data_IF_804060692845
#
_entry.id   IF_804060692845
#
_cell.length_a   1.000
_cell.length_b   1.000
_cell.length_c   1.000
_cell.angle_alpha   90.00
_cell.angle_beta   90.00
_cell.angle_gamma   90.00
#
_symmetry.space_group_name_H-M   'P 1'
#
loop_
_entity.id
_entity.type
_entity.pdbx_description
1 polymer ?
#
# COMPACT_ATOMS: atom_id res chain seq x y z
N UNK A 1 25.82 22.88 6.39
CA UNK A 1 25.16 21.56 6.03
C UNK A 1 24.90 20.23 7.03
N UNK A 2 25.87 20.16 8.25
CA UNK A 2 25.37 19.31 9.14
C UNK A 2 24.42 19.32 9.94
N UNK A 3 24.42 21.01 10.72
CA UNK A 3 23.26 21.36 11.40
C UNK A 3 21.59 21.43 10.47
N UNK A 4 22.32 21.92 9.11
CA UNK A 4 20.78 21.53 8.91
C UNK A 4 19.98 20.17 9.08
N UNK A 5 20.72 19.41 8.45
CA UNK A 5 20.49 17.64 8.46
C UNK A 5 20.40 17.47 10.09
N UNK A 6 20.91 18.03 11.34
CA UNK A 6 20.54 17.79 12.61
C UNK A 6 19.06 18.08 12.58
N UNK A 7 18.63 19.06 12.44
CA UNK A 7 17.32 19.71 12.49
C UNK A 7 16.81 19.25 11.93
N UNK A 8 16.32 18.56 10.60
CA UNK A 8 15.65 17.83 9.65
C UNK A 8 15.51 16.45 11.07
N UNK A 9 16.61 15.92 11.18
CA UNK A 9 16.53 14.43 12.17
C UNK A 9 15.20 14.68 13.46
N UNK A 10 16.04 16.08 13.85
CA UNK A 10 14.93 16.07 15.07
C UNK A 10 13.86 16.46 14.41
N UNK A 11 13.09 17.49 13.61
CA UNK A 11 11.70 17.42 12.87
C UNK A 11 11.09 16.23 13.17
N UNK A 12 12.09 15.17 12.32
CA UNK A 12 11.29 13.96 11.50
C UNK A 12 11.03 13.32 13.15
N UNK A 13 12.19 13.13 13.71
CA UNK A 13 12.05 12.36 15.24
C UNK A 13 10.83 12.91 16.03
N UNK A 14 10.50 14.31 16.19
CA UNK A 14 9.47 14.81 16.68
C UNK A 14 7.91 14.29 16.12
N UNK A 15 7.86 14.47 14.45
CA UNK A 15 6.79 14.06 14.19
C UNK A 15 6.65 12.56 14.26
N UNK A 16 7.45 11.83 13.89
CA UNK A 16 7.11 10.45 14.51
C UNK A 16 6.73 9.82 15.50
N UNK A 17 7.11 10.48 16.52
CA UNK A 17 6.92 10.33 17.81
C UNK A 17 5.74 10.82 18.06
N UNK A 18 4.85 11.92 17.93
CA UNK A 18 3.90 12.54 17.82
C UNK A 18 2.82 11.25 17.14
N UNK A 19 2.99 11.09 16.22
CA UNK A 19 2.35 10.39 15.46
C UNK A 19 1.83 8.65 16.03
N UNK A 20 3.30 7.77 16.65
CA UNK A 20 3.44 6.91 17.46
C UNK A 20 2.41 7.39 18.86
N UNK A 21 2.54 8.48 19.67
CA UNK A 21 1.52 8.65 20.89
C UNK A 21 -0.07 8.74 20.53
N UNK A 22 -0.40 9.29 19.03
CA UNK A 22 -1.61 9.46 19.03
C UNK A 22 -2.14 8.65 18.23
N UNK A 23 -1.34 7.36 17.70
CA UNK A 23 -2.03 5.91 17.36
C UNK A 23 -2.28 6.09 15.86
N UNK A 24 -1.56 7.32 15.08
CA UNK A 24 -2.20 7.59 13.97
C UNK A 24 -2.71 6.93 12.83
N UNK A 25 -1.59 5.84 12.44
CA UNK A 25 -1.45 4.80 11.86
C UNK A 25 -2.72 3.91 12.22
N UNK A 26 -3.00 3.24 13.06
CA UNK A 26 -4.32 2.38 13.72
C UNK A 26 -5.52 3.19 13.10
N UNK A 27 -5.70 4.49 13.89
CA UNK A 27 -6.98 4.94 13.26
C UNK A 27 -7.04 5.82 12.06
N UNK A 28 -6.03 5.54 11.59
CA UNK A 28 -6.42 5.55 9.69
C UNK A 28 -6.68 4.37 9.07
N UNK A 29 -6.07 3.43 9.76
CA UNK A 29 -6.58 2.05 9.15
C UNK A 29 -8.03 1.28 9.60
N UNK A 30 -8.55 1.75 10.96
CA UNK A 30 -9.93 1.85 11.61
C UNK A 30 -10.54 2.37 10.77
N UNK A 31 -10.54 3.54 10.96
CA UNK A 31 -11.74 5.13 10.29
C UNK A 31 -11.84 4.60 8.68
N UNK A 32 -10.61 3.93 7.81
CA UNK A 32 -11.31 3.51 6.65
C UNK A 32 -11.84 2.38 6.50
N UNK A 33 -11.75 1.53 7.41
CA UNK A 33 -12.18 -0.37 7.23
C UNK A 33 -13.70 0.17 7.95
N UNK A 34 -14.24 1.20 8.86
CA UNK A 34 -14.98 1.71 9.05
C UNK A 34 -16.37 2.44 7.85
N UNK A 35 -15.33 3.40 7.08
CA UNK A 35 -15.92 3.89 5.80
C UNK A 35 -16.55 3.45 4.66
N UNK A 36 -15.59 1.91 4.84
CA UNK A 36 -16.28 0.88 3.51
C UNK A 36 -17.08 0.17 4.51
N UNK A 37 -16.98 -0.48 5.67
CA UNK A 37 -18.15 -1.15 5.58
C UNK A 37 -19.61 0.30 5.82
N UNK A 38 -19.16 1.15 6.05
CA UNK A 38 -20.56 2.24 6.27
C UNK A 38 -20.89 2.40 4.41
N UNK A 39 -20.14 1.85 3.59
CA UNK A 39 -20.49 2.38 2.08
C UNK A 39 -21.09 1.12 1.42
N UNK A 40 -20.77 0.01 2.21
CA UNK A 40 -21.22 -1.41 1.81
C UNK A 40 -22.75 -1.30 2.50
N UNK A 41 -22.74 -1.09 3.75
CA UNK A 41 -24.44 -0.82 4.49
C UNK A 41 -25.35 -0.02 3.85
N UNK A 42 -24.35 1.06 3.34
CA UNK A 42 -25.03 2.34 2.28
C UNK A 42 -26.36 1.56 1.44
N UNK A 43 -25.31 0.24 0.21
CA UNK A 43 -25.63 0.37 -0.95
C UNK A 43 -26.70 -1.04 -0.94
N UNK A 44 -26.72 -1.77 0.60
CA UNK A 44 -27.30 -2.84 1.05
C UNK A 44 -28.96 -2.26 1.65
N UNK A 45 -28.66 -1.17 2.54
CA UNK A 45 -30.25 -0.27 2.99
C UNK A 45 -30.81 0.52 1.64
N UNK A 46 -30.25 0.68 0.43
CA UNK A 46 -31.06 1.27 -0.58
C UNK A 46 -31.69 0.48 -1.38
N UNK A 47 -31.50 -0.66 -1.79
CA UNK A 47 -32.09 -2.32 -2.21
C UNK A 47 -33.06 -2.77 -0.89
N UNK A 48 -33.42 -2.40 0.10
CA UNK A 48 -34.28 -3.11 1.04
C UNK A 48 -33.48 -4.32 1.61
N UNK A 49 -32.38 -4.33 1.28
CA UNK A 49 -31.93 -5.43 2.55
C UNK A 49 -31.99 -5.36 3.62
N UNK A 50 -32.64 -6.23 4.39
CA UNK A 50 -32.53 -6.51 5.78
C UNK A 50 -31.29 -7.04 6.13
N UNK A 51 -30.47 -7.46 5.65
CA UNK A 51 -28.66 -7.90 6.29
C UNK A 51 -28.38 -6.42 6.56
N UNK A 52 -27.37 -6.75 8.18
CA UNK A 52 -26.73 -5.78 8.65
C UNK A 52 -25.17 -6.04 7.81
N UNK A 53 -24.51 -5.61 7.79
CA UNK A 53 -22.83 -5.40 7.37
C UNK A 53 -22.32 -6.16 8.71
N UNK A 54 -22.67 -6.06 9.98
CA UNK A 54 -22.08 -6.42 10.80
C UNK A 54 -22.34 -7.91 10.94
N UNK A 55 -23.27 -8.88 10.26
CA UNK A 55 -23.28 -9.99 10.86
C UNK A 55 -22.44 -10.47 9.37
N UNK A 56 -22.57 -9.82 8.04
CA UNK A 56 -21.31 -10.83 7.38
C UNK A 56 -19.73 -10.19 6.98
N UNK A 57 -19.72 -9.22 7.94
CA UNK A 57 -18.54 -8.61 8.30
C UNK A 57 -17.47 -9.97 8.61
N UNK A 58 -16.28 -9.84 8.01
CA UNK A 58 -15.10 -11.01 8.39
C UNK A 58 -15.12 -11.07 9.71
N UNK A 59 -14.73 -12.49 10.11
CA UNK A 59 -14.31 -12.66 11.76
C UNK A 59 -13.01 -11.99 12.12
N UNK A 60 -12.20 -11.51 11.29
CA UNK A 60 -10.73 -10.85 11.67
C UNK A 60 -11.12 -9.18 11.83
N UNK A 61 -11.69 -8.50 11.15
CA UNK A 61 -12.55 -7.25 11.48
C UNK A 61 -13.24 -7.68 12.64
N UNK A 62 -14.62 -8.24 13.12
CA UNK A 62 -15.45 -8.53 14.27
C UNK A 62 -14.45 -8.49 15.30
N UNK A 63 -13.48 -9.37 15.32
CA UNK A 63 -12.33 -9.42 16.61
C UNK A 63 -11.55 -8.37 16.70
N UNK A 64 -10.84 -8.04 15.78
CA UNK A 64 -9.60 -6.80 15.82
C UNK A 64 -9.96 -5.57 15.98
N UNK A 65 -11.56 -4.97 15.18
CA UNK A 65 -11.90 -4.04 15.90
C UNK A 65 -13.65 -3.84 16.17
N UNK A 66 -13.59 -4.19 17.29
CA UNK A 66 -15.32 -5.17 17.62
C UNK A 66 -16.29 -3.78 17.57
N UNK A 67 -15.43 -2.50 17.91
CA UNK A 67 -16.43 -1.31 18.06
C UNK A 67 -17.55 -0.90 16.22
N UNK A 68 -16.86 -1.53 15.11
CA UNK A 68 -17.19 -0.95 14.23
C UNK A 68 -18.35 -1.99 14.03
N UNK A 69 -18.43 -2.67 14.37
CA UNK A 69 -19.37 -3.79 14.44
C UNK A 69 -20.64 -3.54 15.30
N UNK A 70 -20.27 -2.66 16.63
CA UNK A 70 -21.30 -1.96 17.52
C UNK A 70 -22.15 -0.79 16.55
N UNK A 71 -21.00 0.06 15.96
CA UNK A 71 -21.57 1.52 15.48
C UNK A 71 -22.75 0.86 14.40
N UNK A 72 -22.56 -0.40 13.65
CA UNK A 72 -23.02 -0.85 12.25
C UNK A 72 -24.50 -1.31 12.99
N UNK A 73 -24.51 -1.96 13.75
CA UNK A 73 -25.80 -2.59 15.03
C UNK A 73 -26.89 -0.84 14.97
N UNK A 74 -25.86 -0.09 15.22
CA UNK A 74 -26.95 1.23 15.83
C UNK A 74 -28.01 1.60 14.73
N UNK A 75 -27.05 1.39 13.25
CA UNK A 75 -27.55 2.44 12.34
C UNK A 75 -28.72 1.79 11.65
N UNK A 76 -29.59 2.63 11.33
CA UNK A 76 -31.59 2.19 10.92
C UNK A 76 -31.16 1.54 10.14
N UNK A 77 -32.00 0.47 9.40
CA UNK A 77 -32.11 0.11 8.11
C UNK A 77 -33.45 1.18 7.18
N UNK A 78 -33.41 1.94 7.00
CA UNK A 78 -34.22 2.37 6.50
C UNK A 78 -34.11 2.45 5.16
N UNK A 79 -35.98 1.57 4.63
CA UNK A 79 -35.74 1.24 3.21
C UNK A 79 -35.86 3.06 2.95
N UNK A 80 -34.61 3.01 1.94
CA UNK A 80 -34.56 4.11 0.88
C UNK A 80 -35.49 3.53 -0.15
N UNK A 81 -36.31 4.18 -0.85
CA UNK A 81 -36.75 3.98 -1.99
C UNK A 81 -36.70 3.83 -2.96
N UNK A 82 -36.41 3.14 -3.94
CA UNK A 82 -35.77 2.79 -4.99
C UNK A 82 -35.06 4.17 -6.20
N UNK A 83 -34.16 3.96 -5.92
CA UNK A 83 -33.12 4.29 -7.00
C UNK A 83 -32.81 3.41 -7.88
N UNK A 84 -33.42 2.93 -9.49
CA UNK A 84 -33.13 2.01 -10.33
C UNK A 84 -31.30 2.33 -10.66
N UNK A 85 -30.85 1.12 -10.47
CA UNK A 85 -29.41 1.48 -11.20
C UNK A 85 -28.34 1.33 -10.23
N UNK A 86 -28.66 1.94 -9.15
CA UNK A 86 -27.49 2.04 -7.74
C UNK A 86 -26.32 1.29 -7.86
N UNK A 87 -26.63 -0.30 -7.96
CA UNK A 87 -25.65 -1.13 -7.64
C UNK A 87 -25.04 -1.09 -9.04
N UNK A 88 -25.58 -0.96 -10.30
CA UNK A 88 -24.73 -0.55 -11.61
C UNK A 88 -23.60 0.42 -11.17
N UNK A 89 -24.00 1.81 -10.77
CA UNK A 89 -23.34 2.96 -10.55
C UNK A 89 -22.07 2.32 -9.25
N UNK A 90 -22.38 1.65 -8.61
CA UNK A 90 -21.56 0.85 -7.82
C UNK A 90 -20.63 0.29 -7.84
N UNK A 91 -21.08 -0.84 -8.74
CA UNK A 91 -19.75 -1.68 -9.78
C UNK A 91 -18.69 -0.86 -10.79
N UNK A 92 -19.35 -0.10 -11.65
CA UNK A 92 -18.92 0.34 -12.57
C UNK A 92 -17.90 1.43 -11.98
N UNK A 93 -18.39 2.22 -11.09
CA UNK A 93 -17.22 3.44 -9.66
C UNK A 93 -16.17 2.70 -9.65
N UNK A 94 -16.46 1.60 -8.63
CA UNK A 94 -15.64 0.58 -8.03
C UNK A 94 -14.75 -0.17 -9.69
N UNK A 95 -14.81 -0.28 -9.97
CA UNK A 95 -13.84 -0.94 -11.46
C UNK A 95 -13.54 0.28 -11.82
N UNK A 96 -13.80 1.46 -12.47
CA UNK A 96 -13.12 2.26 -12.95
C UNK A 96 -12.36 2.96 -11.69
N UNK A 97 -12.21 2.95 -10.40
CA UNK A 97 -11.26 3.17 -9.69
C UNK A 97 -10.04 2.64 -9.60
N UNK A 98 -10.69 1.02 -9.54
CA UNK A 98 -9.68 -0.50 -9.64
C UNK A 98 -8.79 -0.36 -10.79
N UNK A 99 -9.20 -0.09 -11.86
CA UNK A 99 -8.32 -0.07 -13.29
C UNK A 99 -7.73 1.34 -13.21
N UNK A 100 -7.88 2.39 -12.86
CA UNK A 100 -7.17 3.51 -12.44
C UNK A 100 -5.98 3.45 -11.49
N UNK A 101 -6.17 2.77 -10.23
CA UNK A 101 -5.32 2.43 -9.64
C UNK A 101 -4.09 1.51 -9.79
N UNK A 102 -4.59 0.85 -10.91
CA UNK A 102 -3.88 -0.37 -11.59
C UNK A 102 -2.84 -0.07 -12.24
N UNK A 103 -2.73 1.04 -12.46
CA UNK A 103 -2.27 1.81 -14.07
C UNK A 103 -1.27 2.29 -13.50
N UNK A 104 -1.74 3.38 -12.21
CA UNK A 104 -0.79 4.39 -11.14
C UNK A 104 0.32 2.90 -10.27
N UNK A 105 -0.58 2.25 -10.11
CA UNK A 105 0.97 1.35 -9.37
C UNK A 105 1.54 0.37 -10.82
N UNK A 106 1.11 -0.26 -11.72
CA UNK A 106 1.89 -0.42 -12.62
C UNK A 106 3.14 0.45 -12.90
N UNK A 107 2.83 1.49 -13.32
CA UNK A 107 3.55 2.48 -13.79
C UNK A 107 4.87 2.85 -12.50
N UNK A 108 4.23 3.10 -10.95
CA UNK A 108 5.35 2.98 -9.95
C UNK A 108 6.74 1.77 -9.81
N UNK A 109 5.60 0.91 -10.09
CA UNK A 109 6.59 -0.79 -9.88
C UNK A 109 7.75 -0.14 -11.42
N UNK A 110 7.31 0.14 -12.29
CA UNK A 110 7.69 -0.26 -13.50
C UNK A 110 9.11 1.17 -13.28
N UNK A 111 8.83 2.49 -12.42
CA UNK A 111 9.64 3.03 -12.06
C UNK A 111 10.77 2.65 -11.22
N UNK A 112 10.28 2.11 -9.85
CA UNK A 112 11.01 2.14 -9.02
C UNK A 112 11.86 0.84 -9.40
N UNK A 113 11.76 -0.50 -10.29
CA UNK A 113 12.92 -1.20 -10.81
C UNK A 113 13.57 -0.98 -11.96
N UNK A 114 13.14 0.32 -12.60
CA UNK A 114 14.65 1.06 -13.69
C UNK A 114 15.41 2.19 -12.32
N UNK A 115 15.03 2.55 -11.20
CA UNK A 115 15.68 3.19 -9.96
C UNK A 115 16.64 1.82 -9.63
N UNK A 116 16.12 0.95 -9.03
CA UNK A 116 16.80 0.08 -8.68
C UNK A 116 17.79 -0.69 -9.90
N UNK A 117 17.63 -0.90 -10.51
CA UNK A 117 18.42 -1.37 -11.83
C UNK A 117 19.61 0.34 -12.06
N UNK A 118 19.06 0.95 -12.30
CA UNK A 118 20.28 1.57 -12.36
C UNK A 118 21.42 2.24 -11.01
N UNK A 119 20.51 1.90 -9.90
CA UNK A 119 21.60 1.88 -8.60
C UNK A 119 22.38 0.63 -8.73
N UNK A 120 22.08 -0.46 -9.52
CA UNK A 120 22.74 -1.62 -9.08
C UNK A 120 24.01 -1.52 -10.34
N UNK A 121 23.63 -0.88 -11.25
CA UNK A 121 24.70 -0.76 -12.46
C UNK A 121 25.16 0.44 -11.88
N UNK A 122 24.93 1.49 -11.40
CA UNK A 122 25.86 2.76 -10.79
C UNK A 122 26.72 1.92 -9.95
N UNK A 123 26.41 1.14 -8.98
CA UNK A 123 27.14 0.01 -7.93
C UNK A 123 28.30 -0.59 -8.50
N UNK A 124 27.57 -1.31 -9.45
CA UNK A 124 28.80 -2.17 -10.00
C UNK A 124 30.06 -1.63 -11.10
N UNK A 125 29.27 -0.31 -11.69
CA UNK A 125 30.14 0.25 -12.41
C UNK A 125 31.77 0.82 -11.34
N UNK A 126 31.00 1.49 -10.02
CA UNK A 126 31.80 2.08 -8.96
C UNK A 126 32.93 1.32 -8.48
N UNK A 127 32.39 -0.36 -8.32
CA UNK A 127 33.42 -1.17 -7.78
C UNK A 127 34.55 -1.61 -8.77
N UNK A 128 33.85 -2.18 -10.19
CA UNK A 128 34.72 -2.17 -11.34
C UNK A 128 35.74 -1.01 -11.64
N UNK A 129 35.85 0.62 -11.57
CA UNK A 129 36.37 1.33 -11.95
C UNK A 129 37.49 1.59 -10.46
N UNK A 130 36.70 0.99 -9.29
CA UNK A 130 37.74 1.19 -7.65
C UNK A 130 38.61 0.16 -8.01
N UNK A 131 38.71 -1.13 -8.62
CA UNK A 131 39.55 -2.22 -8.73
C UNK A 131 40.13 -1.71 -9.70
N UNK A 132 40.46 -1.44 -10.83
CA UNK A 132 41.11 -1.14 -11.94
C UNK A 132 42.19 0.00 -11.07
N UNK A 133 41.82 1.23 -10.78
CA UNK A 133 42.51 2.36 -9.34
C UNK A 133 43.05 1.79 -8.90
N UNK A 134 42.81 0.70 -8.12
CA UNK A 134 43.58 0.44 -6.74
C UNK A 134 44.80 -0.34 -7.56
N UNK A 135 44.46 -1.38 -8.63
CA UNK A 135 45.34 -2.23 -8.91
C UNK A 135 46.80 -1.31 -10.20
N UNK A 136 46.47 -0.52 -10.77
CA UNK A 136 46.96 0.77 -11.67
C UNK A 136 48.11 1.68 -9.80
N UNK A 137 46.97 1.78 -8.90
CA UNK A 137 47.99 2.48 -8.13
C UNK A 137 49.28 1.55 -7.22
N UNK A 138 48.91 -0.03 -6.91
CA UNK A 138 49.73 -0.36 -7.02
C UNK A 138 50.57 -0.80 -7.54
N UNK A 139 50.90 -0.75 -8.68
CA UNK A 139 51.99 -0.86 -9.86
C UNK A 139 52.94 0.53 -9.67
N UNK A 140 52.22 1.21 -10.03
CA UNK A 140 52.91 2.31 -10.26
C UNK A 140 53.25 3.77 -8.84
N UNK A 141 52.76 3.57 -7.63
CA UNK A 141 53.11 4.71 -6.94
C UNK A 141 52.23 3.90 -5.37
N UNK A 142 53.30 3.47 -4.63
CA UNK A 142 52.87 3.59 -3.23
C UNK A 142 52.78 4.30 -2.32
N UNK A 143 52.96 5.51 -2.89
CA UNK A 143 52.80 6.75 -2.07
C UNK A 143 51.69 7.08 -1.06
N UNK A 144 52.04 7.81 0.21
CA UNK A 144 51.03 8.14 1.50
C UNK A 144 50.11 9.18 0.49
N UNK A 145 49.98 10.07 -0.48
CA UNK A 145 48.84 10.60 -0.75
C UNK A 145 48.01 10.01 -1.73
N UNK A 146 48.45 8.70 -2.19
CA UNK A 146 47.35 7.54 -3.13
C UNK A 146 46.25 7.31 -1.73
N UNK A 147 47.13 6.79 -0.48
CA UNK A 147 45.92 6.77 0.44
C UNK A 147 44.26 7.18 0.51
N UNK A 148 44.94 8.48 1.16
CA UNK A 148 43.40 9.41 0.77
C UNK A 148 42.31 9.60 -0.23
N UNK A 149 43.45 8.93 -1.35
CA UNK A 149 41.95 8.86 -2.80
C UNK A 149 41.43 7.44 -2.64
N UNK A 150 42.49 6.08 -2.08
CA UNK A 150 41.91 4.98 -1.99
C UNK A 150 40.86 5.40 -1.00
N UNK A 151 40.64 5.87 0.68
CA UNK A 151 40.12 6.33 1.59
C UNK A 151 38.51 6.75 0.78
N UNK A 152 39.13 7.81 -0.02
CA UNK A 152 37.44 8.27 -0.27
C UNK A 152 36.96 7.31 -1.40
N UNK A 153 37.52 6.67 -1.93
CA UNK A 153 36.97 5.91 -3.39
C UNK A 153 36.16 4.51 -2.42
N UNK A 154 37.14 4.10 -1.32
CA UNK A 154 35.73 3.21 -0.19
C UNK A 154 34.99 3.36 0.36
N UNK A 155 34.39 4.76 0.76
CA UNK A 155 33.53 5.18 1.26
C UNK A 155 32.32 5.70 0.30
N UNK A 156 32.86 6.07 -0.80
CA UNK A 156 32.19 6.49 -1.91
C UNK A 156 31.40 5.07 -2.21
N UNK A 157 31.93 4.12 -2.22
CA UNK A 157 31.71 2.77 -2.91
C UNK A 157 30.96 2.03 -1.78
N UNK A 158 31.47 2.07 -0.26
CA UNK A 158 30.43 2.29 0.41
C UNK A 158 29.59 2.35 0.70
N UNK A 159 29.03 3.90 0.50
CA UNK A 159 27.65 4.40 0.61
C UNK A 159 27.16 3.95 -0.45
N UNK A 160 27.29 4.16 -1.82
CA UNK A 160 26.72 3.52 -2.91
C UNK A 160 25.87 1.94 -2.55
N UNK A 161 26.42 0.92 -2.21
CA UNK A 161 26.33 -0.25 -1.66
C UNK A 161 25.26 -0.21 -0.82
N UNK A 162 25.35 0.69 0.35
CA UNK A 162 24.32 0.88 1.45
C UNK A 162 22.83 1.13 1.13
N UNK A 163 23.08 2.38 0.35
CA UNK A 163 21.91 2.87 -0.17
C UNK A 163 20.83 1.68 -1.08
N UNK A 164 21.85 0.93 -2.27
CA UNK A 164 21.03 0.39 -3.00
C UNK A 164 20.50 -0.89 -2.29
N UNK A 165 20.94 -1.43 -0.91
CA UNK A 165 20.24 -2.26 -0.36
C UNK A 165 19.27 -1.76 0.66
N UNK A 166 19.53 -0.10 0.63
CA UNK A 166 18.27 0.18 1.37
C UNK A 166 17.33 0.33 0.46
N UNK A 167 17.28 0.76 -0.68
CA UNK A 167 16.44 1.31 -1.95
C UNK A 167 15.26 -0.07 -2.25
N UNK A 168 16.06 -1.60 -2.27
CA UNK A 168 16.05 -2.51 -2.00
C UNK A 168 14.65 -3.16 -1.35
N UNK A 169 15.43 -3.08 -0.34
CA UNK A 169 14.64 -3.62 0.80
C UNK A 169 13.14 -2.62 1.19
N UNK A 170 13.53 -1.48 0.82
CA UNK A 170 12.46 -0.45 0.91
C UNK A 170 11.14 -0.92 -0.10
N UNK A 171 11.32 -1.07 -1.56
CA UNK A 171 11.07 -1.40 -2.28
C UNK A 171 10.15 -2.52 -2.07
N UNK A 172 10.80 -3.50 -1.51
CA UNK A 172 10.63 -4.76 -1.19
C UNK A 172 9.03 -4.85 -0.18
N UNK A 173 9.27 -4.31 0.69
CA UNK A 173 8.33 -3.91 1.97
C UNK A 173 7.11 -2.90 1.59
N UNK A 174 7.19 -2.30 0.05
CA UNK A 174 5.93 -1.87 -0.54
C UNK A 174 5.01 -2.79 -1.17
N UNK A 175 5.38 -4.06 -1.19
CA UNK A 175 4.61 -5.14 -2.01
C UNK A 175 3.78 -4.76 -3.27
N UNK A 176 3.90 -3.96 -4.01
CA UNK A 176 3.39 -3.54 -4.82
C UNK A 176 3.17 -4.45 -6.20
N UNK A 177 3.53 -5.99 -6.02
CA UNK A 177 3.33 -7.23 -6.90
C UNK A 177 1.80 -7.38 -6.26
N UNK A 178 1.64 -7.31 -5.03
CA UNK A 178 0.51 -7.84 -4.22
C UNK A 178 -0.73 -7.14 -4.37
N UNK A 179 -0.22 -5.31 -4.37
CA UNK A 179 -1.54 -4.39 -4.68
C UNK A 179 -1.80 -4.83 -5.94
N UNK A 180 -0.98 -4.66 -7.34
CA UNK A 180 -1.51 -4.96 -8.72
C UNK A 180 -2.07 -6.30 -8.63
N UNK A 181 -1.86 -7.35 -8.43
CA UNK A 181 -2.80 -8.29 -8.40
C UNK A 181 -4.03 -8.24 -7.45
N UNK A 182 -3.95 -7.84 -6.44
CA UNK A 182 -5.62 -7.36 -5.93
C UNK A 182 -6.39 -6.54 -6.85
N UNK A 183 -5.38 -5.28 -7.49
CA UNK A 183 -6.65 -4.76 -8.42
C UNK A 183 -6.98 -5.42 -9.68
N UNK A 184 -5.85 -6.13 -10.22
CA UNK A 184 -6.54 -7.03 -10.92
C UNK A 184 -7.38 -8.15 -10.94
N UNK A 185 -7.54 -8.74 -9.33
CA UNK A 185 -8.50 -9.54 -8.94
C UNK A 185 -9.93 -8.79 -8.74
N UNK A 186 -9.98 -7.74 -8.66
CA UNK A 186 -11.10 -6.38 -7.99
C UNK A 186 -11.86 -6.41 -9.60
N UNK A 187 -10.69 -6.08 -10.46
CA UNK A 187 -11.37 -5.74 -11.81
C UNK A 187 -12.66 -6.86 -12.15
N UNK A 188 -11.51 -8.44 -12.24
CA UNK A 188 -12.24 -9.73 -13.20
C UNK A 188 -13.75 -9.32 -12.01
N UNK A 189 -13.66 -9.58 -10.87
CA UNK A 189 -14.80 -9.60 -9.84
C UNK A 189 -16.01 -8.72 -10.34
N UNK A 190 -15.81 -6.98 -10.46
CA UNK A 190 -16.57 -6.52 -10.90
C UNK A 190 -17.06 -6.41 -12.35
N UNK A 191 -16.17 -6.72 -12.83
CA UNK A 191 -16.62 -6.99 -14.57
C UNK A 191 -17.66 -8.44 -15.15
N UNK A 192 -17.22 -9.63 -13.86
CA UNK A 192 -18.17 -10.43 -13.50
C UNK A 192 -19.53 -10.15 -13.33
N UNK A 193 -19.40 -9.29 -12.18
CA UNK A 193 -20.72 -8.80 -11.18
C UNK A 193 -21.72 -8.05 -12.50
N UNK A 194 -21.28 -7.20 -13.15
CA UNK A 194 -21.78 -6.53 -13.74
C UNK A 194 -22.46 -7.10 -15.43
N UNK A 195 -21.72 -8.09 -15.61
CA UNK A 195 -22.24 -8.71 -16.87
C UNK A 195 -23.43 -9.50 -15.79
N UNK A 196 -23.42 -10.03 -14.93
CA UNK A 196 -23.94 -10.69 -14.12
C UNK A 196 -25.81 -9.82 -14.07
N UNK A 197 -25.54 -8.61 -13.56
CA UNK A 197 -26.65 -7.74 -13.57
C UNK A 197 -27.08 -7.33 -14.69
N UNK A 198 -26.38 -6.87 -15.75
CA UNK A 198 -26.85 -6.91 -17.23
C UNK A 198 -28.02 -8.29 -17.60
N UNK A 199 -27.67 -9.26 -17.59
CA UNK A 199 -28.57 -10.55 -17.80
C UNK A 199 -29.26 -10.33 -17.19
N UNK A 200 -29.51 -10.50 -15.52
CA UNK A 200 -29.92 -11.31 -14.65
C UNK A 200 -31.00 -10.38 -14.05
N UNK A 201 -30.91 -8.99 -14.32
CA UNK A 201 -31.14 -7.97 -13.42
C UNK A 201 -30.24 -7.52 -12.07
N UNK A 202 -30.56 -6.68 -10.95
CA UNK A 202 -30.30 -6.67 -9.70
C UNK A 202 -30.84 -7.24 -8.90
N UNK A 203 -30.29 -8.56 -8.60
CA UNK A 203 -31.22 -9.32 -7.60
C UNK A 203 -30.01 -9.08 -6.00
N UNK A 204 -30.84 -9.60 -4.71
CA UNK A 204 -30.31 -9.62 -3.55
C UNK A 204 -29.15 -10.53 -3.22
N UNK A 205 -29.03 -11.40 -4.11
CA UNK A 205 -28.15 -12.65 -3.65
C UNK A 205 -26.97 -11.94 -4.79
N UNK A 206 -27.02 -10.89 -5.26
CA UNK A 206 -25.86 -10.44 -6.41
C UNK A 206 -25.34 -9.41 -5.22
N UNK A 207 -26.03 -8.95 -4.54
CA UNK A 207 -25.29 -7.85 -3.76
C UNK A 207 -25.30 -7.94 -2.61
N UNK A 208 -25.59 -8.98 -2.12
CA UNK A 208 -24.85 -10.03 -1.13
C UNK A 208 -23.54 -10.37 -1.31
N UNK A 209 -23.69 -10.80 -2.82
CA UNK A 209 -22.38 -11.70 -2.57
C UNK A 209 -21.54 -10.17 -3.06
N UNK A 210 -21.71 -9.44 -3.87
CA UNK A 210 -20.67 -7.85 -3.81
C UNK A 210 -20.09 -7.48 -2.55
N UNK A 211 -20.97 -7.28 -1.99
CA UNK A 211 -20.85 -6.59 -0.51
C UNK A 211 -19.86 -7.33 0.19
N UNK A 212 -19.84 -8.96 0.35
CA UNK A 212 -19.27 -9.93 1.16
C UNK A 212 -17.55 -10.05 0.25
N UNK A 213 -17.42 -9.79 -1.25
CA UNK A 213 -16.52 -9.77 -1.31
C UNK A 213 -15.71 -8.53 -1.34
N UNK A 214 -16.32 -7.61 -1.26
CA UNK A 214 -16.29 -6.05 -0.46
C UNK A 214 -15.78 -6.20 0.69
N UNK A 215 -16.10 -6.53 1.44
CA UNK A 215 -15.92 -6.80 3.08
C UNK A 215 -14.45 -7.78 3.18
N UNK A 216 -14.44 -8.46 2.17
CA UNK A 216 -12.92 -9.46 2.26
C UNK A 216 -11.64 -8.65 1.97
N UNK A 217 -11.95 -7.98 0.84
CA UNK A 217 -10.70 -7.18 0.09
C UNK A 217 -10.41 -6.29 1.23
N UNK A 218 -11.70 -5.86 1.97
CA UNK A 218 -11.11 -4.55 2.77
C UNK A 218 -10.02 -5.36 4.36
N UNK A 219 -10.19 -6.64 4.66
CA UNK A 219 -10.30 -7.50 5.84
C UNK A 219 -8.80 -7.67 5.09
N UNK A 220 -8.61 -7.90 4.37
CA UNK A 220 -7.28 -8.19 3.84
C UNK A 220 -6.45 -7.39 3.62
N UNK A 221 -6.70 -6.22 2.90
CA UNK A 221 -5.78 -4.96 2.63
C UNK A 221 -5.70 -4.02 4.63
N UNK A 222 -6.60 -4.53 5.60
CA UNK A 222 -6.27 -4.01 6.91
C UNK A 222 -5.47 -4.46 7.45
N UNK A 223 -5.37 -6.52 7.36
CA UNK A 223 -4.59 -7.02 7.59
C UNK A 223 -3.13 -6.51 7.40
N UNK A 224 -3.09 -6.65 6.15
CA UNK A 224 -1.44 -6.40 5.60
C UNK A 224 -1.35 -5.07 6.10
N UNK A 225 -1.77 -4.10 6.39
CA UNK A 225 -1.42 -2.74 6.51
C UNK A 225 -0.72 -2.69 7.86
N UNK A 226 -1.84 -3.45 9.20
CA UNK A 226 -1.52 -3.67 10.06
C UNK A 226 -0.40 -4.93 10.21
N UNK A 227 -0.38 -5.75 9.90
CA UNK A 227 1.24 -6.54 9.82
C UNK A 227 2.64 -5.48 9.22
N UNK A 228 2.02 -4.62 8.43
CA UNK A 228 3.60 -3.67 7.83
C UNK A 228 3.22 -2.35 8.02
N UNK A 229 3.31 -2.40 9.39
CA UNK A 229 3.40 -0.53 9.91
C UNK A 229 5.30 -0.46 9.61
N UNK A 230 4.74 1.00 9.32
CA UNK A 230 6.56 1.27 9.02
C UNK A 230 7.07 1.58 10.74
N UNK A 231 7.92 0.59 10.84
CA UNK A 231 8.55 0.95 12.42
C UNK A 231 10.15 1.54 11.78
N UNK A 232 10.42 2.38 12.49
CA UNK A 232 11.89 3.19 12.90
C UNK A 232 12.45 2.09 13.72
N UNK A 233 12.88 1.57 12.95
CA UNK A 233 13.73 0.71 14.13
C UNK A 233 15.34 1.44 14.97
N UNK A 234 15.05 2.60 15.54
CA UNK A 234 16.11 2.88 16.12
C UNK A 234 16.65 2.25 17.37
#
# INVERSE_FOLDING_TARGET
MILLCTILIGILYLIHRQSNRLDCHRKYLEYRVLAETLRAQFFLSIKGSKVQVAEIMPWFIKQGIPWIGEILKTLPLDEVKETKDIIYFWVFDQKAYHEGALLKAEAKRKRQKKITKMAIYLTVSAYIIGLIFETIMYVHSPDVEAHLIRLGLKIIIGFMSVSTIFLESYYGKMSLSETINDHKRMIALYTKIGKNILKKGETEEILLYLANQFLIENSTWYAYQSKNKAELVF
#
